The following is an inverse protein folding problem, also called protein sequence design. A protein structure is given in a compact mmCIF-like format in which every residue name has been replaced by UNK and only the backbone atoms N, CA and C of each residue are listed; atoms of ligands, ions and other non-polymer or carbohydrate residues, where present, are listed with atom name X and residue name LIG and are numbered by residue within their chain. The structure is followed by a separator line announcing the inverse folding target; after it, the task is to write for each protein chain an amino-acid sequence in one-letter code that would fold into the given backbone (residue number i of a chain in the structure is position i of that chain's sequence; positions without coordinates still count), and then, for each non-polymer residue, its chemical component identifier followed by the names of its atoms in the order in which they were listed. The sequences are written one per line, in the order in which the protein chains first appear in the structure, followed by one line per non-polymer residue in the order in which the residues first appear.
data_IF_316018983522
#
_entry.id   IF_316018983522
#
_cell.length_a   1.000
_cell.length_b   1.000
_cell.length_c   1.000
_cell.angle_alpha   90.00
_cell.angle_beta   90.00
_cell.angle_gamma   90.00
#
_symmetry.space_group_name_H-M   'P 1'
#
loop_
_entity.id
_entity.type
_entity.pdbx_description
1 polymer ?
#
# COMPACT_ATOMS: atom_id res chain seq x y z
N UNK A 1 -16.81 31.71 -12.36
CA UNK A 1 -15.86 30.84 -13.54
C UNK A 1 -14.78 31.15 -12.25
N UNK A 2 -13.78 29.67 -12.48
CA UNK A 2 -12.40 29.09 -11.89
C UNK A 2 -11.93 29.01 -12.97
N UNK A 3 -10.53 30.12 -12.50
CA UNK A 3 -9.42 29.97 -13.72
C UNK A 3 -8.69 28.84 -13.49
N UNK A 4 -8.82 28.13 -14.41
CA UNK A 4 -7.66 26.82 -14.49
C UNK A 4 -6.45 27.69 -14.67
N UNK A 5 -5.79 27.12 -13.43
CA UNK A 5 -4.12 27.40 -12.93
C UNK A 5 -3.74 26.64 -14.21
N UNK A 6 -2.99 27.09 -15.40
CA UNK A 6 -2.35 26.24 -16.07
C UNK A 6 -0.92 26.00 -15.89
N UNK A 7 -0.88 24.57 -15.56
CA UNK A 7 0.61 24.00 -14.85
C UNK A 7 1.50 23.96 -15.79
N UNK A 8 2.50 25.24 -15.93
CA UNK A 8 3.58 25.35 -16.28
C UNK A 8 4.52 24.29 -15.87
N UNK A 9 4.42 23.52 -16.55
CA UNK A 9 5.67 22.41 -16.68
C UNK A 9 6.63 22.59 -17.17
N UNK A 10 7.72 23.11 -16.96
CA UNK A 10 8.90 23.45 -17.59
C UNK A 10 9.63 22.64 -18.56
N UNK A 11 8.99 21.25 -18.79
CA UNK A 11 9.45 19.86 -19.58
C UNK A 11 10.24 19.69 -18.53
N UNK A 12 11.27 19.77 -17.74
CA UNK A 12 12.06 18.85 -17.25
C UNK A 12 11.03 17.19 -16.71
N UNK A 13 11.53 16.47 -16.98
CA UNK A 13 11.39 15.10 -16.44
C UNK A 13 12.47 14.26 -15.90
N UNK A 14 12.19 13.22 -15.38
CA UNK A 14 13.46 12.18 -14.32
C UNK A 14 13.20 11.39 -15.08
N UNK A 15 14.02 10.27 -15.21
CA UNK A 15 13.91 9.18 -15.91
C UNK A 15 14.19 8.24 -14.55
N UNK A 16 13.35 7.38 -14.06
CA UNK A 16 13.11 6.72 -12.96
C UNK A 16 12.93 5.37 -13.19
N UNK A 17 13.78 4.32 -13.48
CA UNK A 17 13.28 2.94 -13.32
C UNK A 17 13.42 2.49 -11.72
N UNK A 18 12.71 1.05 -11.90
CA UNK A 18 11.82 0.64 -10.07
C UNK A 18 11.53 -0.78 -10.88
N UNK A 19 11.51 -1.60 -9.17
CA UNK A 19 10.67 -2.71 -9.74
C UNK A 19 9.58 -2.56 -8.90
N UNK A 20 8.57 -2.76 -10.01
CA UNK A 20 7.17 -2.96 -9.64
C UNK A 20 6.33 -4.34 -9.42
N UNK A 21 6.01 -5.09 -8.19
CA UNK A 21 5.41 -5.91 -8.19
C UNK A 21 6.15 -7.72 -8.87
N UNK A 22 7.62 -7.02 -8.70
CA UNK A 22 8.80 -7.51 -9.22
C UNK A 22 9.08 -7.97 -10.98
N UNK A 23 8.70 -6.98 -11.25
CA UNK A 23 8.96 -6.29 -12.91
C UNK A 23 9.21 -5.15 -12.94
N UNK A 24 10.30 -5.13 -13.71
CA UNK A 24 10.86 -3.62 -14.39
C UNK A 24 10.00 -2.60 -14.48
N UNK A 25 9.98 -1.60 -14.09
CA UNK A 25 9.69 -0.08 -14.77
C UNK A 25 10.74 0.76 -15.27
N UNK A 26 10.05 1.58 -16.48
CA UNK A 26 10.82 2.69 -16.76
C UNK A 26 10.17 4.23 -16.89
N UNK A 27 10.12 4.86 -16.24
CA UNK A 27 9.12 6.02 -16.37
C UNK A 27 9.94 6.97 -16.47
N UNK A 28 9.72 8.36 -17.35
CA UNK A 28 9.79 9.95 -17.05
C UNK A 28 8.58 10.68 -16.24
N UNK A 29 9.23 10.86 -14.74
CA UNK A 29 8.49 11.31 -14.19
C UNK A 29 8.55 12.59 -14.16
N UNK A 30 7.89 13.99 -13.71
CA UNK A 30 8.27 15.54 -13.44
C UNK A 30 8.53 15.67 -11.83
N UNK A 31 9.10 16.08 -11.44
CA UNK A 31 9.59 16.56 -10.23
C UNK A 31 8.88 16.26 -9.10
N UNK A 32 7.57 17.13 -9.20
CA UNK A 32 6.66 16.85 -8.38
C UNK A 32 6.14 15.91 -8.21
N UNK A 33 5.65 14.89 -9.42
CA UNK A 33 5.04 13.83 -9.59
C UNK A 33 5.07 12.89 -8.29
N UNK A 34 3.37 12.37 -7.73
CA UNK A 34 3.86 12.07 -6.35
C UNK A 34 3.88 9.89 -7.06
N UNK A 35 4.10 9.60 -6.09
CA UNK A 35 4.39 7.93 -5.97
C UNK A 35 2.93 8.14 -6.97
N UNK A 36 1.57 8.14 -6.11
CA UNK A 36 0.16 7.67 -5.62
C UNK A 36 -0.41 7.53 -7.31
N UNK A 37 0.09 8.75 -7.85
CA UNK A 37 -0.79 9.59 -8.96
C UNK A 37 -0.07 8.62 -10.73
N UNK A 38 1.09 8.23 -10.17
CA UNK A 38 2.08 7.13 -10.70
C UNK A 38 1.08 6.09 -11.39
N UNK A 39 1.38 5.67 -9.83
CA UNK A 39 0.90 4.02 -9.74
C UNK A 39 -0.49 3.91 -10.55
N UNK A 40 -1.33 4.95 -10.32
CA UNK A 40 -2.84 4.73 -10.38
C UNK A 40 -3.36 4.82 -11.75
N UNK A 41 -2.92 6.62 -11.87
CA UNK A 41 -3.01 7.30 -13.01
C UNK A 41 -2.38 6.58 -14.17
N UNK A 42 -0.72 6.52 -14.24
CA UNK A 42 0.08 6.20 -15.60
C UNK A 42 -0.10 5.02 -15.48
N UNK A 43 -0.14 3.72 -14.76
CA UNK A 43 0.24 2.59 -14.36
C UNK A 43 -0.73 2.05 -14.21
N UNK A 44 -1.91 2.43 -14.19
CA UNK A 44 -3.36 1.50 -13.72
C UNK A 44 -3.28 0.82 -12.20
N UNK A 45 -2.51 0.76 -11.86
CA UNK A 45 -2.70 0.26 -10.41
C UNK A 45 -3.44 0.64 -9.82
N UNK A 46 -4.88 0.46 -9.21
CA UNK A 46 -6.01 1.38 -8.61
C UNK A 46 -6.08 0.70 -6.99
N UNK A 47 -5.59 -0.20 -6.98
CA UNK A 47 -5.40 -0.68 -5.35
C UNK A 47 -5.17 0.33 -4.21
N UNK A 48 -4.40 0.58 -4.38
CA UNK A 48 -3.75 1.74 -3.52
C UNK A 48 -4.78 2.68 -3.23
N UNK A 49 -5.91 3.53 -2.50
CA UNK A 49 -6.73 4.50 -2.75
C UNK A 49 -6.13 5.85 -1.88
N UNK A 50 -6.19 7.16 -2.70
CA UNK A 50 -6.62 8.35 -2.50
C UNK A 50 -7.41 8.81 -1.62
N UNK A 51 -7.44 9.27 0.05
CA UNK A 51 -7.92 9.71 0.51
C UNK A 51 -7.38 10.99 1.58
N UNK A 52 -6.41 10.94 2.00
CA UNK A 52 -6.69 12.51 2.70
C UNK A 52 -5.60 13.19 2.62
N UNK A 53 -4.60 12.50 1.58
CA UNK A 53 -3.04 13.34 0.96
C UNK A 53 -2.54 13.84 1.64
N UNK A 54 -2.25 13.53 3.31
CA UNK A 54 -1.56 14.17 4.33
C UNK A 54 -0.78 12.73 5.06
N UNK A 55 -0.95 11.97 4.36
CA UNK A 55 0.08 10.71 5.19
C UNK A 55 -0.76 10.13 6.82
N UNK A 56 -1.77 10.47 6.53
CA UNK A 56 -2.81 10.29 8.08
C UNK A 56 -3.85 8.97 7.85
N UNK A 57 -4.02 8.63 6.69
CA UNK A 57 -5.32 7.95 6.51
C UNK A 57 -4.31 6.27 6.51
N UNK A 58 -3.69 6.14 5.52
CA UNK A 58 -2.71 4.82 4.92
C UNK A 58 -3.41 4.22 4.00
N UNK A 59 -4.75 4.42 3.56
CA UNK A 59 -5.42 4.00 2.36
C UNK A 59 -4.47 3.87 1.53
N UNK A 60 -3.16 4.53 1.04
CA UNK A 60 -2.52 4.76 -0.10
C UNK A 60 -1.05 3.88 0.42
N UNK A 61 -1.48 2.98 1.43
CA UNK A 61 0.28 2.38 1.77
C UNK A 61 0.37 1.89 0.26
N UNK A 62 2.14 1.86 0.15
CA UNK A 62 2.54 0.28 -0.83
C UNK A 62 3.80 0.14 0.04
N UNK A 63 4.45 -0.85 -0.19
CA UNK A 63 5.44 -1.26 0.57
C UNK A 63 7.19 -0.93 -0.56
N UNK A 64 8.05 -0.34 -0.29
CA UNK A 64 9.41 0.00 -1.14
C UNK A 64 10.19 -0.60 0.03
N UNK A 65 10.63 -1.36 -0.97
CA UNK A 65 11.91 -2.15 -0.33
C UNK A 65 11.45 -2.89 1.15
N UNK A 66 10.19 -3.85 0.92
CA UNK A 66 9.40 -3.99 1.98
C UNK A 66 8.82 -3.28 3.33
N UNK A 67 9.10 -1.96 3.50
CA UNK A 67 8.87 -0.55 4.42
C UNK A 67 7.44 -0.57 4.19
N UNK A 68 6.81 -0.13 4.41
CA UNK A 68 5.16 0.87 4.48
C UNK A 68 5.82 1.98 4.23
N UNK A 69 5.35 2.98 3.06
CA UNK A 69 4.84 3.94 2.82
C UNK A 69 3.88 4.95 2.21
N UNK A 70 3.80 5.89 2.41
CA UNK A 70 1.91 6.61 2.39
C UNK A 70 2.36 7.25 0.81
N UNK A 71 2.21 6.75 -0.11
CA UNK A 71 2.51 7.20 -1.70
C UNK A 71 2.21 8.36 -2.17
N UNK A 72 0.71 9.22 -1.56
CA UNK A 72 0.31 9.94 -1.51
C UNK A 72 1.30 11.43 -1.15
N UNK A 73 2.25 10.94 -0.36
CA UNK A 73 3.53 12.20 -0.08
C UNK A 73 4.85 11.53 -0.38
N UNK A 74 5.05 10.72 -1.18
CA UNK A 74 6.31 10.13 -1.38
C UNK A 74 6.41 10.44 -3.25
N UNK A 75 7.49 11.23 -3.49
CA UNK A 75 7.56 11.61 -4.77
C UNK A 75 7.93 10.32 -5.63
N UNK A 76 7.74 10.14 -6.93
CA UNK A 76 7.71 9.28 -7.60
C UNK A 76 8.98 9.00 -7.96
N UNK A 77 10.15 10.18 -8.57
CA UNK A 77 11.48 9.74 -8.76
C UNK A 77 12.27 8.98 -6.88
N UNK A 78 11.70 9.49 -6.20
CA UNK A 78 11.88 8.71 -4.64
C UNK A 78 12.62 6.90 -4.76
N UNK A 79 11.44 6.38 -5.33
CA UNK A 79 11.52 5.19 -5.66
C UNK A 79 12.67 4.47 -6.83
N UNK A 80 13.03 5.59 -7.24
CA UNK A 80 14.78 5.32 -8.41
C UNK A 80 15.22 3.88 -8.04
N UNK A 81 15.70 2.76 -8.56
CA UNK A 81 16.21 1.98 -8.02
C UNK A 81 16.17 0.56 -6.93
N UNK A 82 14.58 1.20 -6.72
CA UNK A 82 13.90 0.30 -5.40
C UNK A 82 12.75 -1.10 -5.79
N UNK A 83 12.53 -1.44 -5.40
CA UNK A 83 11.61 -2.24 -5.53
C UNK A 83 10.15 -2.00 -4.69
N UNK A 84 8.79 -1.62 -5.63
CA UNK A 84 7.64 -1.41 -5.22
C UNK A 84 6.58 -2.32 -4.60
N UNK A 85 5.84 -2.37 -3.94
CA UNK A 85 4.72 -3.64 -4.07
C UNK A 85 3.62 -3.03 -3.37
N UNK A 86 2.37 -3.52 -4.46
CA UNK A 86 1.46 -3.19 -4.35
C UNK A 86 0.37 -4.31 -4.34
N UNK A 87 -0.95 -3.98 -3.67
CA UNK A 87 -1.77 -4.75 -3.53
C UNK A 87 -1.92 -6.00 -4.73
N UNK A 88 -1.92 -5.61 -5.66
CA UNK A 88 -2.12 -6.23 -7.14
C UNK A 88 -1.12 -7.33 -6.91
N UNK A 89 -0.05 -7.23 -6.59
CA UNK A 89 0.95 -7.67 -6.40
C UNK A 89 1.48 -9.07 -5.43
N UNK A 90 0.26 -8.72 -4.61
CA UNK A 90 0.38 -9.79 -2.85
C UNK A 90 0.31 -10.63 -3.49
N UNK A 91 -0.91 -11.31 -4.44
CA UNK A 91 -1.22 -12.78 -4.67
C UNK A 91 0.13 -13.29 -5.57
N UNK A 92 0.44 -14.53 -5.33
CA UNK A 92 1.42 -15.23 -6.60
C UNK A 92 0.60 -16.36 -7.55
N UNK A 93 0.27 -15.69 -8.75
CA UNK A 93 -0.05 -16.77 -9.78
C UNK A 93 -1.27 -17.20 -9.64
N UNK A 94 -2.39 -16.08 -8.98
CA UNK A 94 -3.81 -16.75 -8.40
C UNK A 94 -3.81 -17.19 -6.94
N UNK A 95 -3.03 -17.47 -6.21
CA UNK A 95 -2.84 -17.93 -5.10
C UNK A 95 -2.76 -16.86 -4.42
N UNK A 96 -3.85 -16.32 -3.30
CA UNK A 96 -3.97 -15.63 -2.40
C UNK A 96 -3.05 -15.67 -1.34
N UNK A 97 -2.41 -14.45 -0.74
CA UNK A 97 -1.36 -14.38 0.39
C UNK A 97 -2.09 -14.59 1.46
N UNK A 98 -1.80 -15.56 2.19
CA UNK A 98 -2.57 -15.83 3.81
C UNK A 98 -3.20 -14.88 4.42
N UNK A 99 -2.78 -13.75 4.30
CA UNK A 99 -3.33 -12.39 4.93
C UNK A 99 -4.98 -11.95 3.94
N UNK A 100 -4.92 -12.13 2.47
CA UNK A 100 -5.70 -12.06 1.33
C UNK A 100 -6.87 -12.92 2.24
N UNK A 101 -6.12 -14.20 2.33
CA UNK A 101 -7.23 -15.51 2.82
C UNK A 101 -7.97 -15.42 4.27
N UNK A 102 -7.11 -14.98 5.01
CA UNK A 102 -7.73 -14.86 6.70
C UNK A 102 -8.47 -13.27 6.50
N UNK A 103 -8.28 -12.19 5.80
CA UNK A 103 -8.96 -10.91 5.56
C UNK A 103 -10.63 -11.45 5.09
N UNK A 104 -10.38 -12.90 4.18
CA UNK A 104 -11.96 -12.93 3.79
C UNK A 104 -12.79 -14.27 4.70
N UNK A 105 -11.89 -15.06 5.18
CA UNK A 105 -12.38 -16.12 6.04
C UNK A 105 -12.70 -15.42 7.28
N UNK A 106 -12.23 -14.64 8.00
CA UNK A 106 -12.91 -13.67 9.65
C UNK A 106 -13.35 -12.58 9.10
N UNK A 107 -14.12 -11.96 8.14
CA UNK A 107 -14.45 -10.49 7.16
C UNK A 107 -13.95 -9.59 7.75
N UNK A 108 -12.34 -9.11 7.82
CA UNK A 108 -11.55 -8.55 8.01
C UNK A 108 -11.89 -7.02 7.17
N UNK A 109 -12.73 -7.15 6.48
CA UNK A 109 -13.26 -5.80 5.92
C UNK A 109 -14.66 -5.81 5.32
N UNK A 110 -15.40 -4.51 4.94
CA UNK A 110 -16.62 -4.24 4.78
C UNK A 110 -16.55 -3.02 3.60
N UNK A 111 -16.84 -2.12 3.27
CA UNK A 111 -16.31 -1.38 1.83
C UNK A 111 -15.11 -1.74 1.21
N UNK A 112 -14.37 -2.24 1.60
CA UNK A 112 -12.95 -2.48 1.01
C UNK A 112 -11.84 -1.43 0.63
N UNK A 113 -12.31 -0.33 1.08
CA UNK A 113 -11.66 0.74 0.75
C UNK A 113 -10.42 1.02 1.63
N UNK A 114 -10.30 0.16 2.14
CA UNK A 114 -9.18 0.73 3.54
C UNK A 114 -8.24 -0.77 2.96
N UNK A 115 -8.67 -1.58 2.70
CA UNK A 115 -8.35 -3.47 2.95
C UNK A 115 -7.02 -3.35 2.14
N UNK A 116 -6.55 -2.56 1.08
CA UNK A 116 -5.20 -2.81 0.19
C UNK A 116 -4.35 -2.71 0.86
N UNK A 117 -4.79 -1.01 1.92
CA UNK A 117 -3.16 -0.61 2.81
C UNK A 117 -3.34 -1.79 4.36
N UNK A 118 -4.34 -2.12 4.83
CA UNK A 118 -3.97 -2.86 5.73
C UNK A 118 -3.36 -3.87 5.47
N UNK A 119 -3.37 -4.56 4.04
CA UNK A 119 -2.75 -5.67 3.89
C UNK A 119 -1.53 -5.73 3.69
N UNK A 120 -1.18 -4.49 3.00
CA UNK A 120 -0.04 -3.77 2.86
C UNK A 120 0.84 -3.59 4.39
N UNK A 121 0.40 -2.96 4.91
CA UNK A 121 1.42 -2.77 6.26
C UNK A 121 0.96 -3.95 7.43
N UNK A 122 0.14 -5.00 7.40
CA UNK A 122 0.16 -5.97 7.84
C UNK A 122 1.09 -7.17 7.44
N UNK A 123 1.42 -7.09 6.29
CA UNK A 123 2.60 -7.42 5.58
C UNK A 123 3.79 -7.47 6.04
N UNK A 124 4.15 -5.60 6.10
CA UNK A 124 5.41 -5.65 6.28
C UNK A 124 5.56 -6.06 7.92
N UNK A 125 4.46 -5.61 9.07
CA UNK A 125 4.66 -5.86 10.44
C UNK A 125 4.94 -7.66 10.50
N UNK A 126 4.54 -8.61 9.71
CA UNK A 126 4.56 -10.04 9.84
C UNK A 126 5.90 -10.27 9.00
N UNK A 127 6.09 -9.79 8.20
CA UNK A 127 7.49 -9.89 7.63
C UNK A 127 8.56 -9.52 8.59
N UNK A 128 8.66 -8.61 9.07
CA UNK A 128 9.40 -8.30 10.54
C UNK A 128 9.58 -8.94 11.95
N UNK A 129 7.97 -8.99 12.31
CA UNK A 129 7.49 -9.47 13.33
C UNK A 129 6.50 -10.74 13.02
N UNK A 130 6.88 -12.28 13.05
CA UNK A 130 5.58 -13.34 12.56
C UNK A 130 5.08 -13.80 13.71
N UNK A 131 5.06 -12.91 15.07
CA UNK A 131 4.95 -13.46 15.68
C UNK A 131 4.15 -12.18 16.97
N UNK A 132 3.47 -11.38 16.22
CA UNK A 132 3.36 -10.20 17.19
C UNK A 132 2.10 -10.34 18.38
N UNK A 133 2.61 -9.92 19.37
CA UNK A 133 1.18 -9.29 20.20
C UNK A 133 -0.14 -8.59 19.94
N UNK A 134 -0.78 -8.97 20.36
CA UNK A 134 -2.20 -8.28 19.76
C UNK A 134 -1.80 -6.24 19.84
N UNK A 135 -1.36 -6.20 21.40
CA UNK A 135 -0.88 -5.19 21.72
C UNK A 135 0.38 -4.17 20.30
N UNK A 136 1.08 -4.84 20.28
CA UNK A 136 2.34 -4.56 18.76
C UNK A 136 1.37 -4.39 17.60
N UNK A 137 0.51 -5.33 17.04
CA UNK A 137 -0.47 -5.21 16.17
C UNK A 137 -1.25 -3.82 16.01
N UNK A 138 -1.83 -3.78 17.36
CA UNK A 138 -2.33 -2.34 17.79
C UNK A 138 -1.98 -1.23 17.09
N UNK A 139 -0.42 -1.42 17.68
CA UNK A 139 -0.06 0.33 17.81
C UNK A 139 0.89 0.50 16.36
N UNK A 140 1.29 -1.24 15.37
CA UNK A 140 1.76 -1.06 14.07
C UNK A 140 0.54 -0.16 13.69
N UNK A 141 -0.43 -0.61 13.29
CA UNK A 141 -2.10 -0.65 12.40
C UNK A 141 -2.56 1.05 13.11
N UNK A 142 -2.30 2.06 13.77
CA UNK A 142 -2.58 3.35 14.33
C UNK A 142 -2.42 3.70 12.77
N UNK A 143 -1.73 3.91 11.89
CA UNK A 143 -1.21 4.67 10.79
C UNK A 143 -2.27 4.16 9.94
N UNK A 144 -2.94 3.10 10.00
CA UNK A 144 -4.33 2.73 8.80
C UNK A 144 -5.52 3.13 9.19
N UNK A 145 -6.30 4.05 9.05
CA UNK A 145 -7.53 4.05 9.34
C UNK A 145 -8.94 3.07 8.62
N UNK A 146 -9.88 2.88 9.06
CA UNK A 146 -11.13 1.79 8.75
C UNK A 146 -12.34 2.66 9.57
N UNK A 147 -13.28 3.30 8.84
CA UNK A 147 -14.33 3.96 9.17
C UNK A 147 -15.57 3.06 9.49
N UNK A 148 -15.52 1.43 8.98
CA UNK A 148 -16.70 0.70 8.91
C UNK A 148 -16.61 -0.37 10.00
N UNK A 149 -15.24 -1.01 10.26
CA UNK A 149 -15.17 -2.36 10.75
C UNK A 149 -14.43 -2.74 11.90
N UNK A 150 -14.63 -1.35 12.53
CA UNK A 150 -14.01 -1.10 14.17
C UNK A 150 -12.89 -1.88 14.82
N UNK A 151 -12.26 -2.19 13.78
CA UNK A 151 -10.83 -2.87 13.69
C UNK A 151 -10.88 -4.65 14.24
N UNK A 152 -11.61 -4.92 15.17
CA UNK A 152 -11.48 -5.99 15.83
C UNK A 152 -11.53 -7.46 14.52
N UNK A 153 -12.61 -7.12 13.94
CA UNK A 153 -12.25 -8.53 12.70
C UNK A 153 -10.75 -8.54 11.65
N UNK A 154 -10.17 -7.11 11.48
CA UNK A 154 -9.03 -6.64 11.23
C UNK A 154 -7.91 -7.16 11.77
N UNK A 155 -7.82 -7.20 13.29
CA UNK A 155 -7.15 -7.84 14.00
C UNK A 155 -7.20 -9.04 14.28
N UNK A 156 -8.13 -9.95 14.33
CA UNK A 156 -8.42 -11.16 14.32
C UNK A 156 -7.80 -11.55 13.00
N UNK A 157 -8.55 -11.31 11.57
CA UNK A 157 -7.90 -11.52 10.80
C UNK A 157 -6.23 -11.52 10.57
N UNK A 158 -5.48 -10.54 10.60
CA UNK A 158 -4.36 -10.46 10.71
C UNK A 158 -3.49 -11.27 11.77
N UNK A 159 -4.09 -11.89 12.84
CA UNK A 159 -3.50 -12.49 14.01
C UNK A 159 -4.01 -13.90 13.39
N UNK A 160 -4.85 -14.37 12.53
CA UNK A 160 -4.85 -16.24 12.23
C UNK A 160 -4.14 -15.50 10.89
N UNK A 161 -3.92 -15.07 10.35
CA UNK A 161 -3.01 -15.11 9.29
C UNK A 161 -1.19 -15.42 9.58
N UNK A 162 -0.87 -14.89 10.67
CA UNK A 162 0.49 -15.04 11.96
C UNK A 162 0.42 -16.05 11.90
N UNK A 163 -0.64 -16.77 12.32
CA UNK A 163 -0.77 -18.36 12.86
C UNK A 163 -0.57 -19.45 11.72
N UNK A 164 -1.14 -19.15 10.39
CA UNK A 164 -1.15 -19.81 9.77
C UNK A 164 0.49 -19.66 8.42
N UNK A 165 1.37 -18.46 8.64
CA UNK A 165 2.28 -18.11 8.05
C UNK A 165 3.32 -18.87 9.45
N UNK A 166 3.08 -19.33 10.20
CA UNK A 166 4.60 -19.79 10.71
C UNK A 166 4.17 -21.01 10.77
N UNK A 167 2.88 -21.56 10.62
CA UNK A 167 3.07 -23.11 10.31
C UNK A 167 3.54 -23.46 9.31
N UNK A 168 4.16 -22.92 8.09
CA UNK A 168 4.55 -23.22 6.78
C UNK A 168 6.08 -23.32 7.00
#
# INVERSE_FOLDING_TARGET
MATALSRHSDGQTIAVSFTLNGRLQEIDVEPHELLLDVIRDRLGLTGAKRSCDVQVCGACTLLVDGRPVSACTTLAFEVRGRSVLTIEGLADNGTLHPLQQAFIEHGGFQCGFCTPGMLLASKALLDENPNPSEEELKHFMHGNLCRCTGYKKIIESIMAAAKTMRAK
#
